data_IF_135082215474
#
_entry.id   IF_135082215474
#
_cell.length_a   1.000
_cell.length_b   1.000
_cell.length_c   1.000
_cell.angle_alpha   90.00
_cell.angle_beta   90.00
_cell.angle_gamma   90.00
#
_symmetry.space_group_name_H-M   'P 1'
#
loop_
_entity.id
_entity.type
_entity.pdbx_description
1 polymer ?
#
# COMPACT_ATOMS: atom_id res chain seq x y z
N UNK A 1 6.72 -24.70 2.80
CA UNK A 1 5.98 -23.78 1.76
C UNK A 1 6.20 -22.83 3.09
N UNK A 2 7.02 -21.78 1.82
CA UNK A 2 6.38 -20.26 2.28
C UNK A 2 5.27 -19.99 3.32
N UNK A 3 5.67 -19.13 4.26
CA UNK A 3 4.24 -18.34 4.82
C UNK A 3 3.49 -17.53 4.20
N UNK A 4 4.32 -16.41 3.62
CA UNK A 4 3.70 -15.87 2.51
C UNK A 4 4.26 -15.13 1.19
N UNK A 5 3.25 -15.59 0.31
CA UNK A 5 4.09 -14.74 -0.93
C UNK A 5 3.64 -13.78 -1.40
N UNK A 6 4.91 -13.23 -1.74
CA UNK A 6 5.00 -11.52 -1.97
C UNK A 6 4.53 -11.66 -3.89
N UNK A 7 3.93 -10.80 -4.23
CA UNK A 7 3.16 -10.69 -5.69
C UNK A 7 3.49 -9.39 -6.08
N UNK A 8 4.03 -9.43 -7.30
CA UNK A 8 4.27 -7.93 -8.24
C UNK A 8 4.29 -8.51 -9.51
N UNK A 9 2.92 -7.51 -10.09
CA UNK A 9 3.10 -7.29 -11.40
C UNK A 9 4.10 -6.18 -12.14
N UNK A 10 4.92 -6.52 -13.43
CA UNK A 10 5.82 -5.59 -13.51
C UNK A 10 5.35 -5.38 -15.61
N UNK A 11 5.52 -4.19 -15.68
CA UNK A 11 5.51 -3.66 -17.29
C UNK A 11 6.14 -2.51 -17.99
N UNK A 12 7.23 -2.63 -18.68
CA UNK A 12 8.07 -1.87 -19.15
C UNK A 12 8.42 -0.56 -17.82
N UNK A 13 8.92 -1.05 -17.00
CA UNK A 13 10.01 -0.92 -15.57
C UNK A 13 11.17 -0.37 -16.38
N UNK A 14 11.63 0.35 -17.36
CA UNK A 14 13.42 0.77 -17.38
C UNK A 14 13.81 1.41 -16.53
N UNK A 15 13.81 1.68 -15.32
CA UNK A 15 14.64 2.48 -14.36
C UNK A 15 14.96 1.03 -13.60
N UNK A 16 16.21 1.35 -14.09
CA UNK A 16 17.12 0.07 -12.71
C UNK A 16 16.81 0.13 -11.66
N UNK A 17 17.11 1.42 -11.42
CA UNK A 17 17.72 2.16 -9.90
C UNK A 17 16.69 2.20 -9.14
N UNK A 18 15.14 2.31 -9.75
CA UNK A 18 13.61 2.39 -9.01
C UNK A 18 13.17 0.86 -8.59
N UNK A 19 13.24 0.10 -9.67
CA UNK A 19 13.46 -1.27 -9.71
C UNK A 19 14.33 -2.28 -8.76
N UNK A 20 15.24 -1.78 -8.85
CA UNK A 20 16.02 -2.39 -7.29
C UNK A 20 16.08 -2.13 -5.96
N UNK A 21 15.18 -0.71 -6.21
CA UNK A 21 15.30 -0.22 -4.77
C UNK A 21 13.75 -0.73 -4.28
N UNK A 22 12.97 -1.13 -5.11
CA UNK A 22 11.31 -1.76 -4.73
C UNK A 22 11.77 -3.55 -4.27
N UNK A 23 12.65 -4.40 -5.24
CA UNK A 23 12.92 -5.39 -5.07
C UNK A 23 13.40 -5.57 -3.55
N UNK A 24 14.82 -4.60 -3.70
CA UNK A 24 15.78 -5.10 -2.39
C UNK A 24 15.11 -4.28 -0.73
N UNK A 25 13.76 -3.79 -1.10
CA UNK A 25 12.72 -3.47 -0.38
C UNK A 25 12.09 -4.80 0.44
N UNK A 26 11.99 -5.97 -0.48
CA UNK A 26 11.22 -6.77 0.27
C UNK A 26 12.38 -7.83 0.27
N UNK A 27 13.38 -7.91 -0.18
CA UNK A 27 14.33 -8.55 0.43
C UNK A 27 15.20 -8.42 1.66
N UNK A 28 14.99 -7.47 1.87
CA UNK A 28 15.59 -6.65 3.35
C UNK A 28 14.30 -6.41 4.63
N UNK A 29 13.38 -7.38 4.04
CA UNK A 29 11.77 -7.66 4.98
C UNK A 29 12.80 -8.18 6.26
N UNK A 30 12.51 -8.31 7.21
CA UNK A 30 12.46 -8.73 8.90
C UNK A 30 11.89 -9.95 8.75
N UNK A 31 10.86 -10.50 8.20
CA UNK A 31 10.19 -11.81 8.27
C UNK A 31 10.89 -12.38 7.03
N UNK A 32 11.62 -13.47 7.15
CA UNK A 32 12.53 -14.22 6.09
C UNK A 32 11.33 -15.40 4.96
N UNK A 33 10.68 -15.83 5.90
CA UNK A 33 9.94 -17.20 5.17
C UNK A 33 9.02 -16.47 4.31
N UNK A 34 9.18 -15.89 2.84
CA UNK A 34 8.85 -15.40 2.03
C UNK A 34 9.38 -15.95 0.55
N UNK A 35 7.93 -16.28 -0.18
CA UNK A 35 8.67 -16.13 -1.56
C UNK A 35 8.35 -15.04 -2.66
N UNK A 36 8.89 -14.92 -2.87
CA UNK A 36 8.46 -13.34 -4.25
C UNK A 36 8.14 -13.59 -5.22
N UNK A 37 7.30 -13.55 -6.37
CA UNK A 37 6.58 -14.23 -7.57
C UNK A 37 6.30 -12.42 -8.11
N UNK A 38 6.93 -12.10 -9.23
CA UNK A 38 7.40 -11.33 -9.93
C UNK A 38 6.95 -12.19 -11.47
N UNK A 39 5.85 -11.37 -12.00
CA UNK A 39 5.26 -11.52 -13.66
C UNK A 39 5.76 -10.03 -14.28
N UNK A 40 6.35 -10.61 -15.55
CA UNK A 40 6.50 -9.83 -16.68
C UNK A 40 5.23 -9.94 -17.64
N UNK A 41 4.78 -8.54 -17.53
CA UNK A 41 3.28 -8.98 -18.79
C UNK A 41 3.24 -8.09 -19.67
N UNK A 42 4.60 -8.97 -20.59
CA UNK A 42 5.26 -8.47 -21.64
C UNK A 42 5.92 -7.44 -21.94
N UNK A 43 7.19 -7.10 -21.09
CA UNK A 43 7.64 -5.98 -21.53
C UNK A 43 8.41 -6.27 -22.24
N UNK A 44 9.06 -4.90 -22.67
CA UNK A 44 9.58 -4.42 -24.17
C UNK A 44 11.52 -5.27 -23.41
N UNK A 45 12.67 -6.19 -24.67
CA UNK A 45 13.64 -6.46 -24.49
C UNK A 45 14.13 -6.03 -23.21
N UNK A 46 14.77 -4.54 -23.60
CA UNK A 46 15.15 -3.84 -22.76
C UNK A 46 14.75 -3.91 -21.41
N UNK A 47 13.46 -4.05 -20.76
CA UNK A 47 12.63 -3.78 -19.51
C UNK A 47 12.94 -5.41 -19.00
N UNK A 48 12.56 -6.34 -19.83
CA UNK A 48 12.92 -7.88 -19.76
C UNK A 48 14.10 -8.57 -19.14
N UNK A 49 15.31 -7.86 -19.84
CA UNK A 49 16.64 -7.94 -19.20
C UNK A 49 16.97 -7.33 -17.53
N UNK A 50 16.40 -6.42 -17.74
CA UNK A 50 16.05 -5.91 -16.25
C UNK A 50 15.39 -7.35 -14.97
N UNK A 51 14.46 -7.38 -15.52
CA UNK A 51 13.87 -8.91 -14.91
C UNK A 51 14.96 -9.99 -14.59
N UNK A 52 15.33 -10.13 -15.64
CA UNK A 52 16.29 -11.86 -15.78
C UNK A 52 17.18 -11.22 -14.60
N UNK A 53 17.87 -10.11 -14.75
CA UNK A 53 18.92 -9.58 -13.53
C UNK A 53 18.50 -9.85 -12.25
N UNK A 54 17.21 -9.19 -11.67
CA UNK A 54 16.24 -9.61 -10.63
C UNK A 54 16.10 -10.82 -10.12
N UNK A 55 15.69 -11.72 -10.89
CA UNK A 55 15.42 -12.71 -10.74
C UNK A 55 17.22 -13.79 -10.18
N UNK A 56 17.87 -12.93 -10.40
CA UNK A 56 19.71 -13.82 -9.99
C UNK A 56 19.80 -13.31 -8.63
N UNK A 57 18.89 -12.51 -8.57
CA UNK A 57 19.47 -11.53 -6.83
C UNK A 57 19.49 -12.12 -5.83
N UNK A 58 18.22 -13.28 -5.56
CA UNK A 58 18.00 -14.00 -4.62
C UNK A 58 17.05 -15.47 -4.90
N UNK A 59 17.28 -16.69 -4.23
CA UNK A 59 16.87 -17.46 -4.39
C UNK A 59 14.96 -17.37 -4.33
N UNK A 60 14.86 -16.81 -3.75
CA UNK A 60 13.16 -16.22 -3.45
C UNK A 60 12.14 -15.99 -4.23
N UNK A 61 13.35 -15.61 -4.93
CA UNK A 61 12.57 -14.69 -6.30
C UNK A 61 12.29 -15.79 -7.77
N UNK A 62 10.65 -15.73 -7.57
CA UNK A 62 10.59 -16.71 -8.65
C UNK A 62 9.91 -15.69 -9.89
N UNK A 63 10.61 -15.59 -11.00
CA UNK A 63 9.97 -14.78 -12.21
C UNK A 63 9.52 -15.54 -13.23
N UNK A 64 8.00 -15.07 -13.28
CA UNK A 64 7.02 -15.66 -14.42
C UNK A 64 6.46 -14.48 -15.24
N UNK A 65 6.13 -15.15 -16.18
CA UNK A 65 5.77 -14.11 -17.30
C UNK A 65 5.13 -14.92 -18.57
N UNK A 66 4.87 -13.90 -19.72
CA UNK A 66 4.13 -13.95 -20.93
C UNK A 66 4.75 -13.06 -22.04
N UNK A 67 4.38 -13.29 -23.50
CA UNK A 67 4.84 -12.02 -24.54
C UNK A 67 4.09 -10.67 -24.54
N UNK A 68 3.11 -11.09 -24.40
CA UNK A 68 2.04 -10.09 -24.25
C UNK A 68 1.46 -9.33 -23.26
N UNK A 69 1.42 -8.03 -23.22
CA UNK A 69 0.41 -6.88 -21.91
C UNK A 69 -0.82 -7.29 -21.82
N UNK A 70 -1.20 -8.14 -20.97
CA UNK A 70 -2.93 -8.36 -20.75
C UNK A 70 -3.30 -7.63 -19.07
N UNK A 71 -2.03 -6.57 -18.95
CA UNK A 71 -2.86 -5.29 -17.63
C UNK A 71 -2.78 -6.25 -16.20
N UNK A 72 -2.50 -4.73 -15.21
CA UNK A 72 -2.32 -5.84 -13.51
C UNK A 72 -2.78 -6.46 -13.32
N UNK A 73 -4.28 -6.31 -13.38
CA UNK A 73 -5.13 -7.41 -12.74
C UNK A 73 -4.87 -8.88 -13.05
N UNK A 74 -4.27 -9.26 -14.15
CA UNK A 74 -4.10 -10.58 -14.91
C UNK A 74 -2.75 -10.69 -14.65
N UNK A 75 -1.82 -10.01 -14.77
CA UNK A 75 -0.38 -9.84 -13.55
C UNK A 75 -0.57 -10.52 -12.48
N UNK A 76 -1.60 -10.41 -11.30
CA UNK A 76 -1.62 -10.13 -10.08
C UNK A 76 -2.38 -11.67 -10.20
N UNK A 77 -3.56 -12.07 -10.21
CA UNK A 77 -3.88 -13.17 -10.96
C UNK A 77 -2.75 -14.52 -11.01
N UNK A 78 -1.93 -14.09 -12.10
CA UNK A 78 -1.32 -15.40 -12.77
C UNK A 78 0.13 -15.39 -11.64
N UNK A 79 0.11 -14.05 -10.61
CA UNK A 79 0.76 -14.33 -9.15
C UNK A 79 0.35 -15.14 -8.45
N UNK A 80 -1.20 -14.98 -8.04
CA UNK A 80 -1.69 -15.86 -7.04
C UNK A 80 -2.10 -17.45 -7.46
N UNK A 81 -2.45 -17.51 -8.60
CA UNK A 81 -2.50 -18.91 -9.30
C UNK A 81 -1.02 -19.57 -8.52
N UNK A 82 0.14 -18.85 -9.20
CA UNK A 82 1.68 -19.46 -8.02
C UNK A 82 1.63 -19.71 -7.39
N UNK A 83 1.25 -18.59 -6.16
CA UNK A 83 1.61 -18.25 -5.00
C UNK A 83 0.70 -20.12 -4.01
N UNK A 84 2.46 -19.96 -3.29
CA UNK A 84 1.76 -21.30 -2.83
C UNK A 84 1.81 -20.99 -0.72
N UNK A 85 2.34 -19.48 -0.33
CA UNK A 85 2.30 -19.03 1.03
C UNK A 85 1.02 -18.96 1.43
N UNK A 86 0.27 -19.29 2.76
CA UNK A 86 -0.59 -18.88 3.49
C UNK A 86 -1.26 -17.38 3.56
N UNK A 87 -0.49 -16.60 3.18
CA UNK A 87 -0.64 -15.14 3.12
C UNK A 87 -0.04 -14.26 1.69
N UNK A 88 -0.80 -13.56 1.12
CA UNK A 88 -0.25 -12.89 0.03
C UNK A 88 -0.27 -11.25 0.03
N UNK A 89 0.80 -11.08 0.03
CA UNK A 89 1.44 -9.41 0.00
C UNK A 89 1.27 -9.14 -1.25
N UNK A 90 1.18 -8.02 -1.59
CA UNK A 90 1.26 -6.94 -2.54
C UNK A 90 2.32 -5.91 -2.66
N UNK A 91 2.78 -5.58 -3.98
CA UNK A 91 4.02 -4.64 -4.21
C UNK A 91 3.99 -4.45 -5.11
N UNK A 92 4.11 -3.15 -5.79
CA UNK A 92 4.24 -2.04 -6.89
C UNK A 92 6.01 -2.32 -7.11
N UNK A 93 5.95 -2.46 -8.71
CA UNK A 93 7.80 -2.24 -8.72
C UNK A 93 7.93 -0.96 -8.63
N UNK A 94 7.61 -0.06 -8.18
CA UNK A 94 8.50 1.44 -7.91
C UNK A 94 8.24 1.92 -6.80
N UNK A 95 7.50 1.33 -5.80
CA UNK A 95 7.53 1.31 -4.40
C UNK A 95 8.81 1.16 -3.06
N UNK A 96 8.54 1.25 -2.47
CA UNK A 96 9.23 0.66 -1.11
C UNK A 96 8.25 0.30 0.14
N UNK A 97 8.86 -1.29 0.56
CA UNK A 97 8.39 -1.82 1.34
C UNK A 97 9.12 -1.61 3.26
N UNK A 98 8.54 -1.11 4.10
CA UNK A 98 9.52 -0.74 5.02
C UNK A 98 9.69 -2.12 5.82
N UNK A 99 10.74 -2.27 6.69
CA UNK A 99 11.67 -3.72 7.04
C UNK A 99 10.51 -4.16 7.51
N UNK A 100 9.61 -4.11 8.19
CA UNK A 100 8.68 -4.69 9.39
C UNK A 100 7.14 -4.83 8.70
N UNK A 101 7.23 -4.51 7.45
CA UNK A 101 5.68 -4.78 6.88
C UNK A 101 5.20 -5.90 7.16
N UNK A 102 5.66 -6.86 6.33
CA UNK A 102 5.21 -8.35 6.36
C UNK A 102 5.29 -9.06 7.63
N UNK A 103 6.00 -8.94 8.57
CA UNK A 103 6.10 -9.18 10.24
C UNK A 103 5.18 -8.83 10.92
N UNK A 104 4.67 -7.35 10.91
CA UNK A 104 3.05 -6.72 11.27
C UNK A 104 2.26 -6.55 10.85
N UNK A 105 2.11 -7.08 9.83
CA UNK A 105 0.93 -7.71 8.77
C UNK A 105 0.42 -8.81 9.16
N UNK A 106 1.31 -9.70 9.07
CA UNK A 106 1.33 -11.27 9.28
C UNK A 106 0.56 -11.40 10.76
N UNK A 107 1.07 -11.13 11.52
CA UNK A 107 0.86 -11.22 13.25
C UNK A 107 -0.86 -10.24 13.56
N UNK A 108 -0.78 -9.40 12.72
CA UNK A 108 -2.08 -8.13 12.80
C UNK A 108 -3.22 -9.27 12.22
N UNK A 109 -2.87 -10.08 10.85
CA UNK A 109 -4.20 -10.77 10.40
C UNK A 109 -4.19 -12.33 11.56
N UNK A 110 -2.83 -13.27 12.23
CA UNK A 110 -3.02 -13.62 13.17
C UNK A 110 -3.94 -13.70 14.24
N UNK A 111 -3.95 -12.86 14.84
CA UNK A 111 -4.30 -12.03 16.11
C UNK A 111 -6.07 -11.69 16.02
N UNK A 112 -5.99 -10.89 14.40
CA UNK A 112 -7.86 -10.50 14.25
C UNK A 112 -7.99 -11.55 12.84
N UNK A 113 -8.47 -12.28 12.97
CA UNK A 113 -8.87 -13.82 12.13
C UNK A 113 -10.40 -12.99 11.40
N UNK A 114 -11.52 -12.30 11.97
CA UNK A 114 -12.15 -11.39 11.31
C UNK A 114 -11.82 -10.64 10.30
N UNK A 115 -10.79 -10.13 9.59
CA UNK A 115 -10.03 -9.78 8.97
C UNK A 115 -9.41 -10.43 7.93
N UNK A 116 -9.84 -10.32 6.15
CA UNK A 116 -9.32 -10.94 5.54
C UNK A 116 -8.15 -10.69 4.67
N UNK A 117 -7.88 -9.69 5.08
CA UNK A 117 -7.21 -8.29 4.40
C UNK A 117 -6.41 -7.96 5.10
N UNK A 118 -5.28 -6.91 4.90
CA UNK A 118 -4.79 -5.83 6.06
C UNK A 118 -3.74 -4.95 5.19
N UNK A 119 -4.39 -3.47 5.26
CA UNK A 119 -3.16 -2.41 4.32
C UNK A 119 -2.36 -2.06 5.50
N UNK A 120 -1.93 -0.85 5.08
CA UNK A 120 -1.38 0.13 6.27
C UNK A 120 -1.49 1.61 5.93
N UNK A 121 -0.70 2.46 6.60
CA UNK A 121 -1.08 4.01 6.17
C UNK A 121 0.38 4.33 5.18
N UNK A 122 0.74 5.13 4.65
CA UNK A 122 1.38 4.82 3.58
C UNK A 122 2.29 6.75 3.85
N UNK A 123 3.71 6.48 3.19
CA UNK A 123 4.18 7.44 3.42
C UNK A 123 4.61 8.09 1.73
N UNK A 124 4.31 9.10 1.11
CA UNK A 124 4.43 9.46 -0.24
C UNK A 124 5.70 10.32 -0.46
N UNK A 125 6.45 9.26 -1.89
CA UNK A 125 7.73 9.65 -1.84
C UNK A 125 7.77 10.70 -3.30
N UNK A 126 8.70 11.06 -4.07
CA UNK A 126 9.41 11.03 -5.42
C UNK A 126 10.89 11.35 -5.31
N UNK A 127 11.40 11.46 -6.21
CA UNK A 127 13.09 11.50 -6.28
C UNK A 127 13.68 12.61 -5.41
N UNK A 128 12.32 13.29 -4.72
CA UNK A 128 13.60 14.41 -3.99
C UNK A 128 13.57 13.56 -2.41
N UNK A 129 12.40 12.44 -2.26
CA UNK A 129 11.92 12.24 -1.01
C UNK A 129 10.76 11.96 -0.32
N UNK A 130 10.79 11.80 0.65
CA UNK A 130 8.84 11.83 1.59
C UNK A 130 8.55 13.46 1.52
N UNK A 131 7.64 13.39 0.60
CA UNK A 131 7.01 14.41 1.04
C UNK A 131 5.21 14.96 1.12
N UNK A 132 5.67 13.69 1.45
CA UNK A 132 3.75 13.87 2.02
C UNK A 132 3.11 11.93 2.79
N UNK A 133 2.16 12.45 3.66
CA UNK A 133 1.89 11.52 3.68
C UNK A 133 0.70 11.15 4.27
N UNK A 134 -0.51 9.77 4.12
CA UNK A 134 -2.06 8.79 4.06
C UNK A 134 -2.05 8.29 5.00
N UNK A 135 -3.04 8.63 6.06
CA UNK A 135 -3.33 8.13 7.16
C UNK A 135 -4.90 7.12 6.02
N UNK A 136 -5.39 5.77 6.15
CA UNK A 136 -5.93 5.33 5.68
C UNK A 136 -6.65 4.53 7.15
N UNK A 137 -7.98 4.29 7.14
CA UNK A 137 -9.07 4.44 8.27
C UNK A 137 -8.58 3.32 8.53
N UNK A 138 -8.31 2.97 10.04
CA UNK A 138 -8.33 1.75 10.64
C UNK A 138 -9.23 0.54 10.08
N UNK A 139 -10.37 0.84 10.96
CA UNK A 139 -11.79 -0.11 10.48
C UNK A 139 -12.34 0.70 8.98
N UNK A 140 -12.01 0.42 7.70
CA UNK A 140 -13.28 0.99 6.88
C UNK A 140 -14.59 0.49 7.34
N UNK A 141 -15.77 1.21 6.94
CA UNK A 141 -16.60 1.06 6.42
C UNK A 141 -17.78 1.18 5.66
N UNK A 142 -18.97 1.17 5.21
CA UNK A 142 -19.10 1.21 3.71
C UNK A 142 -19.10 2.83 3.13
N UNK A 143 -19.52 3.50 3.94
CA UNK A 143 -19.21 5.15 3.79
C UNK A 143 -17.92 5.42 2.99
N UNK A 144 -16.25 4.53 3.57
CA UNK A 144 -15.28 5.26 3.51
C UNK A 144 -15.26 5.18 1.85
N UNK A 145 -15.71 3.76 1.17
CA UNK A 145 -15.48 3.60 -0.57
C UNK A 145 -15.93 4.75 -1.22
N UNK A 146 -17.02 5.76 -0.62
CA UNK A 146 -17.69 6.84 -1.03
C UNK A 146 -16.63 7.58 -1.99
N UNK A 147 -15.15 8.54 -1.58
CA UNK A 147 -14.50 9.07 -1.71
C UNK A 147 -13.60 8.19 -2.73
N UNK A 148 -12.93 7.82 -2.34
CA UNK A 148 -11.63 6.51 -2.62
C UNK A 148 -11.51 5.13 -2.14
N UNK A 149 -10.55 4.14 -2.85
CA UNK A 149 -10.42 2.92 -2.16
C UNK A 149 -9.99 3.10 -0.80
N UNK A 150 -10.22 2.45 0.61
CA UNK A 150 -10.30 2.83 1.54
C UNK A 150 -9.21 2.22 2.42
N UNK A 151 -8.05 1.71 1.02
CA UNK A 151 -6.85 0.44 1.42
C UNK A 151 -6.36 1.31 0.28
N UNK A 152 -4.41 1.57 0.62
CA UNK A 152 -3.78 1.51 -0.04
C UNK A 152 -3.19 0.36 -0.87
N UNK A 153 -3.45 0.00 -2.38
CA UNK A 153 -3.39 -1.37 -2.50
C UNK A 153 -2.60 -2.29 -2.62
N UNK A 154 -0.97 -1.45 -3.30
CA UNK A 154 0.07 -1.66 -2.86
C UNK A 154 1.02 -2.15 -1.66
N UNK A 155 0.09 -2.20 -0.36
CA UNK A 155 0.10 -2.37 0.90
C UNK A 155 -0.35 -3.68 1.25
N UNK A 156 -1.43 -3.88 0.72
CA UNK A 156 -2.39 -4.77 1.02
C UNK A 156 -1.84 -6.46 0.94
N UNK A 157 -1.72 -7.28 2.42
CA UNK A 157 -1.40 -8.55 2.96
C UNK A 157 -3.10 -9.29 3.07
N UNK A 158 -3.35 -10.33 2.06
CA UNK A 158 -4.88 -10.72 2.47
C UNK A 158 -4.19 -12.54 2.51
N UNK A 159 -5.01 -13.05 3.46
CA UNK A 159 -5.32 -14.07 3.65
C UNK A 159 -5.19 -14.98 2.01
N UNK A 160 -4.89 -16.10 2.07
CA UNK A 160 -4.39 -16.69 0.31
C UNK A 160 -6.25 -17.26 0.01
N UNK A 161 -6.72 -17.68 1.18
CA UNK A 161 -8.13 -18.51 1.03
C UNK A 161 -8.79 -17.81 0.39
N UNK A 162 -8.95 -16.53 0.25
CA UNK A 162 -9.44 -15.22 -0.12
C UNK A 162 -10.20 -15.55 -1.74
N UNK A 163 -9.04 -16.48 -2.79
CA UNK A 163 -8.33 -16.49 -3.84
C UNK A 163 -9.53 -17.74 -4.15
N UNK A 164 -9.41 -18.68 -3.44
CA UNK A 164 -9.92 -20.08 -3.41
C UNK A 164 -11.28 -20.01 -3.57
N UNK A 165 -12.48 -19.05 -3.78
CA UNK A 165 -13.81 -19.07 -3.46
C UNK A 165 -13.89 -17.92 -4.71
N UNK A 166 -13.27 -17.47 -5.97
CA UNK A 166 -13.30 -17.29 -7.10
C UNK A 166 -13.17 -15.57 -7.24
N UNK A 167 -12.94 -15.35 -5.67
CA UNK A 167 -12.19 -13.33 -5.69
C UNK A 167 -11.38 -12.92 -6.25
N UNK A 168 -10.79 -13.86 -7.46
CA UNK A 168 -9.68 -13.07 -8.15
C UNK A 168 -9.90 -11.66 -8.62
N UNK A 169 -8.89 -10.69 -8.96
CA UNK A 169 -9.00 -9.54 -9.92
C UNK A 169 -10.00 -9.57 -11.14
N UNK A 170 -10.90 -8.91 -11.03
CA UNK A 170 -11.67 -9.24 -12.45
C UNK A 170 -10.62 -8.30 -14.01
N UNK A 171 -10.44 -9.54 -14.71
CA UNK A 171 -9.59 -8.85 -15.54
C UNK A 171 -10.70 -8.51 -17.28
N UNK A 172 -11.26 -7.14 -16.92
CA UNK A 172 -12.14 -6.73 -17.81
C UNK A 172 -11.49 -5.25 -18.70
N UNK A 173 -12.45 -5.02 -19.56
CA UNK A 173 -11.84 -3.54 -20.27
C UNK A 173 -12.23 -2.30 -19.65
N UNK A 174 -13.42 -3.26 -18.71
CA UNK A 174 -14.69 -2.20 -18.17
C UNK A 174 -13.43 -1.83 -16.45
N UNK A 175 -13.18 -2.73 -15.83
CA UNK A 175 -12.39 -2.57 -14.30
C UNK A 175 -10.77 -1.92 -14.85
N UNK A 176 -10.29 -1.76 -16.20
CA UNK A 176 -8.73 -0.92 -16.57
C UNK A 176 -8.82 0.09 -15.74
N UNK A 177 -8.31 0.13 -14.58
CA UNK A 177 -7.23 1.26 -13.89
C UNK A 177 -8.53 1.51 -12.91
N UNK A 178 -9.18 0.84 -12.53
CA UNK A 178 -10.03 0.86 -10.73
C UNK A 178 -10.26 -0.67 -10.43
N UNK A 179 -9.27 -1.95 -10.87
CA UNK A 179 -9.27 -3.28 -10.52
C UNK A 179 -9.05 -3.36 -8.89
N UNK A 180 -8.26 -2.13 -7.99
CA UNK A 180 -8.03 -2.01 -7.01
C UNK A 180 -9.51 -1.91 -6.17
N UNK A 181 -9.61 -0.93 -6.57
CA UNK A 181 -11.03 -0.78 -5.93
C UNK A 181 -12.20 -1.13 -6.26
N UNK A 182 -12.64 -2.00 -7.53
CA UNK A 182 -13.60 -3.22 -7.57
C UNK A 182 -13.19 -3.99 -7.18
N UNK A 183 -12.12 -4.64 -6.45
CA UNK A 183 -11.93 -5.74 -5.68
C UNK A 183 -12.35 -5.70 -4.52
N UNK A 184 -11.97 -4.75 -3.48
CA UNK A 184 -12.16 -4.46 -2.16
C UNK A 184 -13.61 -3.66 -2.44
N UNK A 185 -14.73 -3.75 -3.13
CA UNK A 185 -15.87 -3.35 -3.06
C UNK A 185 -16.42 -5.08 -3.01
N UNK A 186 -16.10 -5.43 -3.93
CA UNK A 186 -17.00 -7.00 -4.32
C UNK A 186 -16.59 -7.85 -2.79
N UNK A 187 -15.22 -7.69 -2.63
CA UNK A 187 -14.91 -8.46 -1.53
C UNK A 187 -15.92 -8.21 0.13
N UNK A 188 -15.98 -6.74 -0.04
CA UNK A 188 -16.67 -6.40 0.71
C UNK A 188 -18.05 -6.66 1.14
N UNK A 189 -18.98 -6.50 -0.05
CA UNK A 189 -20.36 -6.87 -0.72
C UNK A 189 -20.68 -8.67 -0.65
N UNK A 190 -19.24 -9.65 -0.61
CA UNK A 190 -19.41 -10.80 -0.15
C UNK A 190 -19.18 -11.10 1.51
N UNK A 191 -19.50 -10.07 2.17
CA UNK A 191 -18.96 -9.90 3.69
C UNK A 191 -17.69 -10.15 4.29
N UNK A 192 -16.59 -10.23 3.47
CA UNK A 192 -15.51 -10.07 3.89
C UNK A 192 -14.99 -8.59 4.53
N UNK A 193 -14.14 -8.66 5.08
CA UNK A 193 -13.48 -7.17 5.71
C UNK A 193 -12.07 -7.06 5.93
N UNK A 194 -11.57 -5.87 5.60
CA UNK A 194 -10.17 -5.59 5.75
C UNK A 194 -9.91 -4.28 6.92
N UNK A 195 -8.56 -4.35 7.37
CA UNK A 195 -8.39 -3.30 8.36
C UNK A 195 -7.02 -2.45 7.60
N UNK A 196 -6.58 -1.45 8.29
CA UNK A 196 -5.14 -0.99 8.01
C UNK A 196 -4.59 -0.73 9.27
N UNK A 197 -3.41 -1.54 9.31
CA UNK A 197 -1.95 -1.28 11.02
C UNK A 197 -1.73 0.57 10.42
N UNK A 198 -2.00 1.34 11.72
CA UNK A 198 -1.83 2.55 12.02
C UNK A 198 -0.13 2.89 12.29
N UNK A 199 0.37 2.41 11.25
CA UNK A 199 1.51 2.62 11.19
C UNK A 199 2.08 2.90 9.72
N UNK A 200 3.27 3.90 9.46
CA UNK A 200 3.64 4.32 7.93
C UNK A 200 4.54 2.84 7.64
N UNK A 201 4.26 1.65 7.08
CA UNK A 201 4.76 0.45 6.46
C UNK A 201 4.98 0.57 5.07
N UNK A 202 5.24 1.83 4.51
CA UNK A 202 5.16 1.76 3.18
C UNK A 202 5.51 3.32 2.38
N UNK A 203 6.26 3.49 1.39
CA UNK A 203 6.58 4.79 0.59
C UNK A 203 6.30 4.35 -0.80
N UNK A 204 4.70 5.26 -1.18
CA UNK A 204 3.91 5.38 -2.21
C UNK A 204 4.95 6.03 -3.30
N UNK A 205 5.48 5.76 -4.51
CA UNK A 205 6.02 6.58 -5.22
C UNK A 205 5.06 7.18 -6.00
N UNK A 206 5.23 8.61 -5.91
CA UNK A 206 3.99 9.42 -6.46
C UNK A 206 4.75 10.55 -7.12
N UNK A 207 4.98 10.73 -8.98
CA UNK A 207 5.42 11.99 -9.47
C UNK A 207 4.30 12.40 -10.26
N UNK A 208 5.35 13.60 -10.95
CA UNK A 208 3.90 14.15 -11.39
C UNK A 208 3.11 14.00 -13.35
N UNK A 209 4.25 13.21 -13.26
CA UNK A 209 3.69 12.13 -14.77
C UNK A 209 2.43 11.61 -14.59
N UNK A 210 2.23 10.89 -13.49
CA UNK A 210 0.93 9.80 -13.21
C UNK A 210 -0.09 10.74 -13.30
N UNK A 211 -0.06 12.08 -13.16
CA UNK A 211 -1.55 12.66 -13.31
C UNK A 211 -1.61 12.79 -14.70
N UNK A 212 -0.73 12.99 -15.62
CA UNK A 212 -0.86 13.19 -17.32
C UNK A 212 -1.95 11.57 -17.87
N UNK A 213 -1.66 10.94 -17.07
CA UNK A 213 -1.81 9.31 -18.52
C UNK A 213 -3.00 9.31 -17.93
N UNK A 214 -4.41 9.79 -17.27
CA UNK A 214 -5.17 9.82 -16.95
C UNK A 214 -6.82 10.32 -18.30
N UNK A 215 -6.51 9.04 -19.03
CA UNK A 215 -8.11 9.01 -20.44
C UNK A 215 -8.88 9.22 -20.27
N UNK A 216 -9.98 10.13 -20.66
CA UNK A 216 -11.26 9.77 -20.30
C UNK A 216 -12.12 8.78 -20.04
N UNK A 217 -11.72 7.84 -21.14
CA UNK A 217 -12.64 6.35 -21.01
C UNK A 217 -12.23 5.89 -19.52
N UNK A 218 -10.95 5.84 -18.68
CA UNK A 218 -10.94 5.32 -17.31
C UNK A 218 -11.68 6.17 -16.54
N UNK A 219 -12.02 7.00 -16.72
CA UNK A 219 -12.67 7.94 -15.80
C UNK A 219 -14.41 7.09 -15.96
N UNK A 220 -14.22 6.65 -17.25
CA UNK A 220 -15.59 6.34 -17.71
C UNK A 220 -16.32 4.80 -16.90
N UNK A 221 -14.82 4.09 -16.91
CA UNK A 221 -14.78 2.84 -16.54
C UNK A 221 -14.75 2.82 -14.98
N UNK A 222 -13.94 4.15 -14.19
CA UNK A 222 -14.70 4.13 -12.83
C UNK A 222 -15.74 4.46 -12.50
N UNK A 223 -16.47 5.59 -13.15
CA UNK A 223 -17.77 5.73 -12.40
C UNK A 223 -18.91 4.94 -13.04
N UNK A 224 -18.50 3.77 -14.21
CA UNK A 224 -19.45 2.55 -14.23
C UNK A 224 -19.19 1.63 -13.16
N UNK A 225 -17.74 1.31 -12.38
CA UNK A 225 -17.09 0.47 -11.60
C UNK A 225 -18.07 1.05 -10.21
N UNK A 226 -17.90 2.42 -10.01
CA UNK A 226 -18.82 3.27 -8.74
C UNK A 226 -20.14 2.96 -8.91
N UNK A 227 -21.02 2.99 -9.76
CA UNK A 227 -22.39 3.00 -9.85
C UNK A 227 -22.69 1.72 -9.82
N UNK A 228 -22.02 0.51 -10.13
CA UNK A 228 -22.16 -1.01 -9.65
C UNK A 228 -21.88 -1.73 -8.60
N UNK A 229 -20.84 -1.22 -8.05
CA UNK A 229 -20.49 -1.36 -6.56
C UNK A 229 -21.17 -0.95 -5.47
N UNK A 230 -21.67 0.63 -6.05
CA UNK A 230 -22.27 1.50 -5.01
C UNK A 230 -23.55 0.84 -4.60
N UNK A 231 -24.05 0.36 -5.61
CA UNK A 231 -25.36 0.25 -6.00
C UNK A 231 -25.82 -1.34 -4.56
N UNK A 232 -24.95 -2.46 -5.64
CA UNK A 232 -24.56 -4.05 -4.80
C UNK A 232 -24.44 -3.54 -3.34
N UNK A 233 -23.36 -2.54 -2.76
CA UNK A 233 -23.22 -2.04 -1.49
C UNK A 233 -24.08 -1.50 -0.16
N UNK A 234 -25.30 -1.05 -1.03
CA UNK A 234 -26.40 -0.14 -0.59
C UNK A 234 -26.08 1.20 -0.32
N UNK A 235 -24.97 1.87 -0.99
CA UNK A 235 -24.51 2.72 -0.76
C UNK A 235 -24.75 4.44 -1.52
N UNK A 236 -25.86 3.58 -2.84
CA UNK A 236 -25.49 4.67 -3.82
C UNK A 236 -26.48 6.03 -3.46
N UNK A 237 -27.33 5.89 -2.80
CA UNK A 237 -28.59 6.98 -2.46
C UNK A 237 -28.01 6.88 -0.69
N UNK A 238 -28.10 8.53 -0.86
CA UNK A 238 -28.48 9.61 -0.96
C UNK A 238 -27.34 9.77 -1.76
N UNK A 239 -26.50 10.00 -1.29
CA UNK A 239 -25.07 11.12 -1.38
C UNK A 239 -24.07 10.04 -2.57
N UNK A 240 -24.24 8.86 -2.73
CA UNK A 240 -23.31 7.82 -3.70
C UNK A 240 -23.29 8.53 -5.35
N UNK A 241 -24.29 8.75 -5.43
CA UNK A 241 -24.34 9.46 -7.32
C UNK A 241 -23.47 10.85 -7.15
N UNK A 242 -23.63 11.45 -6.63
CA UNK A 242 -22.42 12.21 -6.23
C UNK A 242 -20.75 11.75 -6.69
N UNK A 243 -20.93 11.07 -6.06
CA UNK A 243 -19.39 10.18 -5.87
C UNK A 243 -19.10 9.58 -7.12
N UNK A 244 -20.18 8.62 -7.96
CA UNK A 244 -20.13 8.05 -9.07
C UNK A 244 -20.04 9.51 -10.43
N UNK A 245 -20.06 10.48 -10.20
CA UNK A 245 -19.95 11.21 -11.26
C UNK A 245 -18.73 12.17 -10.87
N UNK A 246 -18.56 12.49 -9.57
CA UNK A 246 -16.92 12.48 -9.53
C UNK A 246 -15.87 12.59 -10.45
N UNK A 247 -15.14 11.28 -10.87
CA UNK A 247 -14.45 10.80 -12.11
C UNK A 247 -14.53 11.60 -13.16
N UNK A 248 -15.90 11.89 -13.82
CA UNK A 248 -16.52 12.30 -14.32
C UNK A 248 -15.98 14.01 -14.67
N UNK A 249 -16.42 14.82 -13.82
CA UNK A 249 -16.16 15.81 -13.14
C UNK A 249 -14.92 16.02 -12.98
N UNK A 250 -14.12 15.37 -12.55
CA UNK A 250 -12.40 15.66 -12.87
C UNK A 250 -11.36 15.41 -13.36
N UNK A 251 -12.51 14.96 -15.03
CA UNK A 251 -12.09 15.42 -16.53
C UNK A 251 -11.71 16.81 -16.77
N UNK A 252 -12.72 17.43 -16.34
CA UNK A 252 -12.82 19.33 -16.69
C UNK A 252 -11.90 20.04 -15.55
N UNK A 253 -10.83 19.49 -14.75
CA UNK A 253 -10.09 19.96 -13.79
C UNK A 253 -8.47 20.00 -14.63
N UNK A 254 -8.33 21.28 -14.88
CA UNK A 254 -6.61 21.00 -15.23
C UNK A 254 -5.42 20.14 -13.94
N UNK A 255 -5.13 19.37 -14.79
CA UNK A 255 -4.50 18.54 -13.59
C UNK A 255 -3.06 18.75 -12.62
N UNK A 256 -2.41 20.20 -13.35
CA UNK A 256 -1.73 21.21 -12.56
C UNK A 256 -2.94 21.48 -10.94
N UNK A 257 -3.36 21.50 -10.88
CA UNK A 257 -5.54 22.03 -10.42
C UNK A 257 -5.14 20.67 -9.03
N UNK A 258 -5.59 19.60 -9.70
CA UNK A 258 -5.82 18.26 -9.27
C UNK A 258 -4.27 17.81 -8.20
N UNK A 259 -3.19 17.82 -9.38
CA UNK A 259 -1.98 18.25 -8.13
C UNK A 259 -1.88 18.79 -7.23
N UNK A 260 -2.41 19.83 -7.26
CA UNK A 260 -2.23 21.37 -6.14
C UNK A 260 -3.12 20.64 -4.70
N UNK A 261 -4.04 20.04 -5.50
CA UNK A 261 -5.55 19.94 -4.37
C UNK A 261 -4.53 18.71 -3.39
N UNK A 262 -4.68 18.12 -4.13
CA UNK A 262 -3.56 16.38 -3.43
C UNK A 262 -2.35 16.93 -2.36
N UNK A 263 -1.52 17.48 -2.92
CA UNK A 263 -0.23 18.20 -2.33
C UNK A 263 -1.14 18.84 -0.96
N UNK A 264 -1.52 19.72 -0.91
CA UNK A 264 -2.60 20.60 -0.34
C UNK A 264 -3.22 19.43 0.93
N UNK A 265 -3.99 18.29 0.40
CA UNK A 265 -4.61 17.57 1.64
C UNK A 265 -3.43 16.82 2.16
N UNK A 266 -2.50 16.30 1.61
CA UNK A 266 -1.27 15.44 1.91
C UNK A 266 -0.34 16.43 3.01
N UNK A 267 -0.75 17.68 2.78
CA UNK A 267 0.77 18.36 3.68
C UNK A 267 -0.32 18.91 5.13
N UNK A 268 -1.60 19.40 4.80
CA UNK A 268 -2.58 19.33 6.21
C UNK A 268 -2.53 17.82 6.80
N UNK A 269 -2.45 16.73 6.38
CA UNK A 269 -2.17 15.13 7.35
C UNK A 269 -0.70 15.53 8.38
N UNK A 270 0.05 16.07 7.55
CA UNK A 270 1.39 16.33 8.05
C UNK A 270 1.12 17.22 9.12
N UNK A 271 0.45 18.23 9.35
CA UNK A 271 0.51 19.09 10.16
C UNK A 271 -0.82 19.01 11.43
N UNK A 272 -1.67 18.48 10.84
CA UNK A 272 -2.39 17.64 12.37
C UNK A 272 -1.56 16.63 13.35
N UNK A 273 -0.61 15.65 12.58
CA UNK A 273 0.01 14.66 13.49
C UNK A 273 1.38 15.37 14.22
N UNK A 274 1.65 16.45 13.79
CA UNK A 274 2.29 17.62 14.49
C UNK A 274 2.10 17.97 15.51
N UNK A 275 0.88 18.29 15.77
CA UNK A 275 0.28 18.66 16.61
C UNK A 275 -0.15 17.94 17.84
N UNK A 276 -0.87 16.89 17.07
CA UNK A 276 -0.99 15.86 18.27
C UNK A 276 0.62 15.05 18.87
N UNK A 277 1.23 14.75 18.28
CA UNK A 277 2.96 14.73 19.04
C UNK A 277 3.36 16.03 20.22
N UNK A 278 3.10 16.87 19.70
CA UNK A 278 3.46 18.17 20.84
C UNK A 278 2.29 18.30 22.13
N UNK A 279 1.32 17.93 22.19
CA UNK A 279 0.68 17.70 23.46
C UNK A 279 1.14 16.97 24.29
N UNK A 280 1.28 15.59 24.20
CA UNK A 280 1.74 14.37 25.04
C UNK A 280 3.09 14.87 25.60
N UNK A 281 4.15 15.87 24.86
CA UNK A 281 5.31 15.72 25.64
C UNK A 281 5.65 16.97 26.60
N UNK A 282 4.18 17.61 26.45
CA UNK A 282 4.07 18.96 27.57
C UNK A 282 3.14 18.26 28.89
N UNK A 283 2.32 17.45 29.07
CA UNK A 283 1.66 16.47 30.12
C UNK A 283 2.46 15.62 31.05
N UNK A 284 4.01 15.60 30.63
CA UNK A 284 5.14 14.58 31.40
C UNK A 284 6.42 15.99 31.98
N UNK A 285 6.17 16.84 32.05
CA UNK A 285 7.30 18.11 32.32
C UNK A 285 6.34 18.70 34.15
N UNK A 286 4.71 18.39 34.34
CA UNK A 286 4.39 18.82 35.57
C UNK A 286 4.29 17.76 36.81
N UNK A 287 5.34 17.38 37.41
CA UNK A 287 5.55 16.24 38.43
C UNK A 287 6.37 16.23 39.26
N UNK A 288 6.85 16.81 39.31
CA UNK A 288 7.98 16.49 40.71
C UNK A 288 9.10 17.59 40.87
N UNK A 289 8.35 18.51 41.66
CA UNK A 289 9.58 19.12 42.41
C UNK A 289 8.94 19.66 43.75
N UNK A 290 9.44 18.46 44.98
CA UNK A 290 9.08 19.11 46.22
C UNK A 290 10.59 18.15 47.29
N UNK A 291 11.54 19.11 47.94
CA UNK A 291 12.31 18.80 48.90
C UNK A 291 13.41 17.27 48.87
N UNK A 292 14.54 18.42 49.00
CA UNK A 292 15.23 18.95 50.28
C UNK A 292 15.81 17.60 51.04
N UNK A 293 16.81 17.14 51.11
CA UNK A 293 18.32 17.59 52.02
C UNK A 293 19.37 17.11 52.30
N UNK A 294 20.18 17.75 52.40
CA UNK A 294 21.45 17.23 53.10
C UNK A 294 21.86 15.64 53.48
N UNK A 295 22.90 15.49 53.39
CA UNK A 295 24.12 15.24 54.12
C UNK A 295 25.44 14.87 53.54
N UNK A 296 26.66 15.19 53.95
CA UNK A 296 28.16 15.13 53.95
C UNK A 296 28.47 14.00 53.65
N UNK A 297 29.89 13.99 52.87
CA UNK A 297 31.21 13.83 53.09
C UNK A 297 31.73 12.41 52.92
N UNK A 298 32.35 11.97 52.40
CA UNK A 298 34.06 11.86 52.46
C UNK A 298 34.50 10.69 51.58
N UNK A 299 35.15 11.47 50.69
CA UNK A 299 37.13 10.62 50.48
C UNK A 299 37.33 9.27 50.19
N UNK A 300 38.16 9.29 48.98
CA UNK A 300 39.17 8.58 48.41
C UNK A 300 38.96 7.53 47.39
N UNK A 301 39.60 7.48 46.03
CA UNK A 301 41.11 7.66 46.41
C UNK A 301 41.21 5.82 45.93
N UNK A 302 41.01 5.53 44.39
CA UNK A 302 42.61 4.58 43.61
C UNK A 302 42.45 4.41 42.57
N UNK A 303 43.19 4.61 41.42
CA UNK A 303 43.69 4.61 40.61
C UNK A 303 44.44 2.93 40.41
N UNK A 304 43.72 2.34 39.66
CA UNK A 304 45.51 1.52 38.75
C UNK A 304 44.52 1.23 37.22
N UNK A 305 45.44 1.16 36.20
CA UNK A 305 45.55 0.52 34.84
C UNK A 305 45.37 -1.09 35.10
N UNK A 306 45.21 -1.08 34.12
CA UNK A 306 45.01 -2.46 33.21
C UNK A 306 43.98 -2.61 31.85
#
# INVERSE_FOLDING_TARGET
MPEISVIMGVYNQFNKDILLEAVDSILKQSFEDFEFIIYDDGSHPEAAVLLEEVKNMDKRIILIGQEENHGLAFSLNACIDRASGKYIARMDADDISYPERLEKQKKFLEENPEYSWVGCNIEICDAKGVWGRRKMPERPNKSDYLKYSPYAHPTVMYRAEIFDTNQEYVTSKETLRCEDYEIFMRLREAGLRGANIQEYLFCYREDNESYKKRKIKYRINEAKCRYRNFKSLKILFPIGWIYVLRPIVACFIPAGVLAWMKRKESSISQNMNMGSNGVMKNEKKTGSDISSDTYHDTNSGLRYNG
#
